data_IF_892026222346
#
_entry.id   IF_892026222346
#
_cell.length_a   1.000
_cell.length_b   1.000
_cell.length_c   1.000
_cell.angle_alpha   90.00
_cell.angle_beta   90.00
_cell.angle_gamma   90.00
#
_symmetry.space_group_name_H-M   'P 1'
#
loop_
_entity.id
_entity.type
_entity.pdbx_description
1 polymer ?
#
# COMPACT_ATOMS: atom_id res chain seq x y z
N UNK A 1 -21.19 -20.23 -26.90
CA UNK A 1 -21.59 -20.48 -25.47
C UNK A 1 -20.83 -19.21 -24.19
N UNK A 2 -20.92 -18.31 -24.19
CA UNK A 2 -20.06 -16.70 -24.15
C UNK A 2 -19.52 -17.51 -22.42
N UNK A 3 -18.37 -17.64 -22.39
CA UNK A 3 -17.35 -17.85 -21.10
C UNK A 3 -18.01 -16.34 -20.20
N UNK A 4 -18.74 -17.16 -18.61
CA UNK A 4 -18.96 -15.65 -18.00
C UNK A 4 -17.73 -14.96 -17.75
N UNK A 5 -18.45 -13.68 -17.69
CA UNK A 5 -17.61 -12.62 -17.42
C UNK A 5 -16.73 -12.50 -16.43
N UNK A 6 -17.35 -12.80 -15.30
CA UNK A 6 -16.84 -13.42 -13.60
C UNK A 6 -17.05 -14.14 -13.15
N UNK A 7 -16.23 -15.31 -12.95
CA UNK A 7 -16.50 -16.53 -12.24
C UNK A 7 -16.22 -16.49 -10.67
N UNK A 8 -16.46 -16.91 -9.46
CA UNK A 8 -16.97 -16.94 -7.94
C UNK A 8 -15.06 -17.04 -7.44
N UNK A 9 -14.14 -17.68 -9.02
CA UNK A 9 -12.62 -17.86 -8.22
C UNK A 9 -12.03 -16.54 -8.94
N UNK A 10 -12.78 -15.74 -9.39
CA UNK A 10 -12.26 -13.81 -9.99
C UNK A 10 -12.67 -13.42 -9.14
N UNK A 11 -14.29 -12.93 -8.44
CA UNK A 11 -14.25 -12.67 -7.60
C UNK A 11 -13.22 -12.48 -6.23
N UNK A 12 -12.94 -14.18 -5.76
CA UNK A 12 -12.28 -14.28 -4.88
C UNK A 12 -10.93 -13.56 -4.44
N UNK A 13 -9.86 -13.82 -6.16
CA UNK A 13 -9.00 -13.04 -6.53
C UNK A 13 -8.96 -11.46 -6.60
N UNK A 14 -10.07 -10.87 -6.68
CA UNK A 14 -10.20 -9.50 -6.99
C UNK A 14 -10.52 -9.09 -5.36
N UNK A 15 -10.78 -9.48 -4.59
CA UNK A 15 -11.24 -9.31 -3.16
C UNK A 15 -9.73 -9.82 -2.42
N UNK A 16 -9.33 -10.58 -2.92
CA UNK A 16 -7.70 -10.83 -1.86
C UNK A 16 -6.51 -9.73 -2.36
N UNK A 17 -6.67 -8.99 -3.78
CA UNK A 17 -5.49 -7.75 -4.43
C UNK A 17 -6.39 -6.51 -3.68
N UNK A 18 -7.54 -6.36 -3.51
CA UNK A 18 -8.03 -5.37 -2.79
C UNK A 18 -7.73 -5.39 -1.41
N UNK A 19 -7.78 -6.41 -0.50
CA UNK A 19 -7.07 -6.76 0.56
C UNK A 19 -5.95 -6.50 0.80
N UNK A 20 -4.99 -7.00 0.20
CA UNK A 20 -4.08 -7.01 -0.66
C UNK A 20 -2.79 -5.25 -0.41
N UNK A 21 -4.17 -4.67 -1.31
CA UNK A 21 -3.29 -3.13 -1.64
C UNK A 21 -4.29 -2.23 -0.76
N UNK A 22 -5.50 -2.42 -0.23
CA UNK A 22 -6.00 -1.42 0.66
C UNK A 22 -5.12 -1.78 2.22
N UNK A 23 -4.55 -1.08 2.50
CA UNK A 23 -4.14 -0.53 4.05
C UNK A 23 -3.57 0.30 4.47
N UNK A 24 -2.57 0.65 5.39
CA UNK A 24 -1.53 1.35 6.17
C UNK A 24 -1.54 2.83 4.86
N UNK A 25 -1.04 2.77 3.35
CA UNK A 25 -0.79 3.60 2.60
C UNK A 25 -2.21 4.24 2.85
N UNK A 26 -3.44 4.38 2.75
CA UNK A 26 -4.89 5.05 3.03
C UNK A 26 -4.24 6.19 4.04
N UNK A 27 -3.35 5.89 4.96
CA UNK A 27 -3.49 6.57 6.61
C UNK A 27 -2.66 7.45 6.32
N UNK A 28 -1.64 7.32 5.30
CA UNK A 28 -0.37 8.07 5.41
C UNK A 28 -1.12 9.57 3.99
N UNK A 29 -2.32 9.39 3.17
CA UNK A 29 -2.81 9.81 2.20
C UNK A 29 -3.26 11.65 2.90
N UNK A 30 -3.57 11.63 3.74
CA UNK A 30 -4.15 12.88 3.89
C UNK A 30 -2.79 13.40 4.72
N UNK A 31 -2.21 13.03 5.05
CA UNK A 31 -0.29 13.78 5.68
C UNK A 31 0.29 14.25 3.74
N UNK A 32 0.35 13.64 2.61
CA UNK A 32 0.80 13.04 1.89
C UNK A 32 -0.32 14.29 0.93
N UNK A 33 -1.50 14.50 1.02
CA UNK A 33 -2.40 15.39 0.45
C UNK A 33 -1.91 17.04 1.19
N UNK A 34 -1.86 16.72 2.50
CA UNK A 34 -1.44 18.40 3.33
C UNK A 34 0.06 18.70 2.71
N UNK A 35 0.90 17.80 2.29
CA UNK A 35 2.09 18.66 1.67
C UNK A 35 2.22 18.89 0.79
N UNK A 36 1.76 18.46 -0.41
CA UNK A 36 1.69 18.33 -1.51
C UNK A 36 1.14 19.36 -2.33
N UNK A 37 -0.73 19.33 -1.57
CA UNK A 37 -1.65 20.12 -2.09
C UNK A 37 -2.32 19.12 -3.14
N UNK A 38 -3.66 19.59 -2.97
CA UNK A 38 -5.05 18.94 -3.20
C UNK A 38 -5.05 18.82 -4.76
N UNK A 39 -3.92 19.70 -5.95
CA UNK A 39 -3.94 19.22 -6.96
C UNK A 39 -3.09 18.41 -7.61
N UNK A 40 -1.84 18.78 -6.72
CA UNK A 40 -0.59 17.62 -7.22
C UNK A 40 -0.47 16.74 -6.84
N UNK A 41 -1.30 16.78 -5.46
CA UNK A 41 -1.47 14.88 -5.05
C UNK A 41 -2.25 14.10 -6.18
N UNK A 42 -3.61 14.86 -6.31
CA UNK A 42 -4.46 14.37 -6.93
C UNK A 42 -3.73 13.88 -8.71
N UNK A 43 -3.18 14.24 -9.17
CA UNK A 43 -2.68 14.44 -10.28
C UNK A 43 -1.70 13.00 -10.13
N UNK A 44 -0.88 12.89 -9.19
CA UNK A 44 0.22 12.67 -8.77
C UNK A 44 -0.74 11.41 -8.67
N UNK A 45 -1.29 10.71 -8.12
CA UNK A 45 -2.15 9.50 -7.37
C UNK A 45 -2.78 8.92 -8.96
N UNK A 46 -3.41 10.07 -9.77
CA UNK A 46 -4.21 9.32 -11.05
C UNK A 46 -3.14 8.55 -11.80
N UNK A 47 -1.91 9.37 -11.75
CA UNK A 47 -0.43 8.90 -12.70
C UNK A 47 -0.29 7.81 -12.44
N UNK A 48 -0.22 7.11 -11.06
CA UNK A 48 0.79 6.32 -10.13
C UNK A 48 -0.65 4.88 -10.80
N UNK A 49 -1.85 5.37 -10.60
CA UNK A 49 -2.94 4.36 -10.60
C UNK A 49 -3.21 3.67 -12.23
N UNK A 50 -2.62 4.84 -13.09
CA UNK A 50 -2.92 4.62 -14.19
C UNK A 50 -1.20 3.95 -14.96
N UNK A 51 -0.15 3.87 -14.37
CA UNK A 51 1.03 3.19 -14.63
C UNK A 51 0.89 1.99 -13.95
N UNK A 52 0.85 2.05 -12.68
CA UNK A 52 0.54 0.46 -12.07
C UNK A 52 -0.60 -0.32 -12.72
N UNK A 53 -1.58 0.04 -13.12
CA UNK A 53 -2.72 -0.62 -13.67
C UNK A 53 -2.35 -0.93 -15.21
N UNK A 54 -1.42 -0.15 -16.33
CA UNK A 54 -1.06 -0.06 -17.47
C UNK A 54 0.28 -1.58 -17.08
N UNK A 55 1.02 -1.29 -16.26
CA UNK A 55 2.13 -2.52 -15.78
C UNK A 55 1.63 -3.66 -15.12
N UNK A 56 0.51 -3.85 -14.34
CA UNK A 56 -0.24 -5.21 -14.39
C UNK A 56 -0.98 -5.89 -15.44
N UNK A 57 -1.22 -4.96 -16.42
CA UNK A 57 -2.28 -5.20 -17.23
C UNK A 57 -0.94 -6.68 -18.49
N UNK A 58 0.29 -5.51 -18.48
CA UNK A 58 1.01 -6.26 -19.36
C UNK A 58 1.61 -7.40 -18.80
N UNK A 59 2.19 -7.43 -17.09
CA UNK A 59 2.36 -8.79 -17.17
C UNK A 59 1.11 -9.60 -16.77
N UNK A 60 0.16 -9.49 -17.20
CA UNK A 60 -0.77 -10.33 -16.88
C UNK A 60 -0.92 -10.98 -18.34
N UNK A 61 -0.89 -9.99 -19.66
CA UNK A 61 -0.40 -10.63 -20.65
C UNK A 61 1.14 -11.33 -20.83
N UNK A 62 1.72 -11.01 -20.31
CA UNK A 62 3.10 -12.01 -20.15
C UNK A 62 2.12 -13.73 -19.78
N UNK A 63 2.19 -13.50 -18.70
CA UNK A 63 1.57 -14.50 -17.91
C UNK A 63 1.22 -15.24 -18.69
N UNK A 64 -0.03 -15.14 -19.49
CA UNK A 64 -0.94 -16.01 -20.44
C UNK A 64 -0.04 -16.88 -21.42
N UNK A 65 1.08 -16.30 -22.05
CA UNK A 65 2.07 -16.58 -23.38
C UNK A 65 3.22 -17.36 -22.43
N UNK A 66 3.45 -17.23 -21.30
CA UNK A 66 4.43 -18.03 -20.63
C UNK A 66 4.67 -19.42 -20.47
N UNK A 67 5.58 -20.09 -20.29
CA UNK A 67 5.77 -21.53 -20.28
C UNK A 67 5.70 -21.62 -18.59
N UNK A 68 5.05 -22.93 -18.56
CA UNK A 68 4.82 -23.76 -16.86
C UNK A 68 6.32 -24.00 -16.12
N UNK A 69 7.40 -23.37 -16.57
CA UNK A 69 8.41 -23.34 -16.25
C UNK A 69 8.60 -22.10 -15.49
N UNK A 70 7.85 -21.04 -15.67
CA UNK A 70 7.80 -19.43 -15.06
C UNK A 70 6.58 -19.41 -13.77
N UNK A 71 7.56 -19.52 -12.56
CA UNK A 71 6.59 -19.89 -11.45
C UNK A 71 6.61 -18.64 -10.58
N UNK A 72 8.29 -17.88 -10.40
CA UNK A 72 8.62 -16.64 -9.89
C UNK A 72 8.63 -15.35 -10.80
N UNK A 73 8.21 -14.31 -10.25
CA UNK A 73 9.03 -12.80 -10.47
C UNK A 73 10.09 -12.77 -11.19
N UNK A 74 11.45 -13.62 -10.30
CA UNK A 74 12.33 -13.45 -11.32
C UNK A 74 12.32 -14.54 -12.11
N UNK A 75 11.76 -15.36 -12.78
CA UNK A 75 11.60 -16.34 -13.97
C UNK A 75 11.12 -15.83 -15.03
N UNK A 76 9.68 -14.48 -14.39
CA UNK A 76 8.85 -13.98 -15.48
C UNK A 76 9.79 -13.21 -15.71
N UNK A 77 11.37 -12.26 -15.36
CA UNK A 77 12.31 -11.62 -15.14
C UNK A 77 12.80 -12.22 -16.42
N UNK A 78 13.34 -13.45 -16.20
CA UNK A 78 14.41 -14.29 -17.26
C UNK A 78 13.72 -14.43 -18.27
N UNK A 79 12.49 -14.85 -18.44
CA UNK A 79 11.87 -14.81 -19.94
C UNK A 79 11.36 -13.74 -20.71
N UNK A 80 11.37 -12.88 -20.19
CA UNK A 80 11.26 -11.64 -21.03
C UNK A 80 12.59 -10.81 -21.43
N UNK A 81 13.77 -11.14 -20.67
CA UNK A 81 15.06 -10.12 -20.78
C UNK A 81 16.10 -10.99 -20.26
N UNK A 82 16.16 -11.96 -20.49
CA UNK A 82 16.90 -13.00 -19.81
C UNK A 82 17.84 -12.72 -18.74
N UNK A 83 18.99 -12.96 -18.38
CA UNK A 83 19.72 -13.10 -17.41
C UNK A 83 19.89 -11.87 -16.35
N UNK A 84 19.89 -10.81 -17.06
CA UNK A 84 20.07 -9.62 -16.29
C UNK A 84 18.26 -9.22 -16.50
N UNK A 85 17.47 -9.22 -16.66
CA UNK A 85 16.38 -9.55 -16.10
C UNK A 85 15.91 -9.83 -14.63
N UNK A 86 16.53 -11.32 -14.91
CA UNK A 86 16.45 -12.04 -13.80
C UNK A 86 17.19 -10.98 -12.22
N UNK A 87 18.10 -10.34 -12.62
CA UNK A 87 18.48 -9.88 -11.32
C UNK A 87 18.32 -8.36 -10.96
N UNK A 88 17.65 -7.98 -12.37
CA UNK A 88 16.81 -6.93 -11.94
C UNK A 88 15.60 -7.05 -11.28
N UNK A 89 14.88 -7.67 -11.45
CA UNK A 89 13.93 -8.55 -10.47
C UNK A 89 14.08 -8.77 -9.76
N UNK A 90 14.90 -9.54 -9.06
CA UNK A 90 15.12 -10.01 -7.95
C UNK A 90 15.82 -8.94 -6.78
N UNK A 91 16.57 -8.44 -7.54
CA UNK A 91 16.89 -7.43 -6.46
C UNK A 91 16.14 -6.27 -5.96
N UNK A 92 15.35 -5.84 -7.33
CA UNK A 92 13.97 -4.49 -6.75
C UNK A 92 12.90 -5.30 -5.66
N UNK A 93 12.29 -6.85 -5.83
CA UNK A 93 11.84 -7.06 -5.12
C UNK A 93 12.17 -7.39 -3.85
N UNK A 94 13.17 -8.15 -3.70
CA UNK A 94 14.45 -8.00 -2.37
C UNK A 94 14.28 -6.77 -1.45
N UNK A 95 14.91 -5.55 -2.56
CA UNK A 95 14.67 -4.17 -1.97
C UNK A 95 13.20 -4.16 -0.98
N UNK A 96 12.13 -4.52 -1.91
CA UNK A 96 10.93 -4.00 -1.62
C UNK A 96 10.02 -4.86 -0.34
N UNK A 97 11.07 -5.89 0.11
CA UNK A 97 10.21 -7.20 0.59
C UNK A 97 11.17 -5.76 2.24
N UNK A 98 12.08 -5.53 1.89
CA UNK A 98 13.15 -5.24 3.41
C UNK A 98 12.33 -3.69 3.43
N UNK A 99 12.24 -2.69 2.42
CA UNK A 99 11.65 -1.36 2.40
C UNK A 99 10.15 -1.26 3.09
N UNK A 100 9.53 -2.09 2.67
CA UNK A 100 7.89 -1.75 2.92
C UNK A 100 7.66 -2.21 4.53
N UNK A 101 8.08 -3.32 5.03
CA UNK A 101 8.32 -3.76 6.36
C UNK A 101 8.90 -2.82 7.29
N UNK A 102 10.28 -2.16 7.05
CA UNK A 102 10.98 -1.08 7.50
C UNK A 102 9.53 0.25 7.97
N UNK A 103 9.11 0.70 6.36
CA UNK A 103 8.08 1.91 6.82
C UNK A 103 7.20 1.99 7.05
N UNK A 104 6.65 0.01 7.36
CA UNK A 104 5.36 0.25 8.36
C UNK A 104 5.36 -0.32 9.66
N UNK A 105 7.07 -0.18 9.79
CA UNK A 105 7.49 -0.04 11.37
C UNK A 105 7.70 1.20 12.18
N UNK A 106 7.91 2.16 11.04
CA UNK A 106 7.99 3.29 11.72
C UNK A 106 7.01 3.92 11.81
N UNK A 107 6.12 3.85 10.66
CA UNK A 107 4.56 4.56 10.62
C UNK A 107 4.21 4.27 12.10
N UNK A 108 4.00 2.90 12.30
CA UNK A 108 3.53 2.30 13.32
C UNK A 108 4.22 2.56 15.07
N UNK A 109 5.48 2.52 14.89
CA UNK A 109 5.63 3.62 15.99
C UNK A 109 5.35 4.87 16.45
N UNK A 110 5.42 5.74 15.32
CA UNK A 110 5.02 7.15 15.21
C UNK A 110 3.47 7.29 15.83
N UNK A 111 2.53 6.59 15.36
CA UNK A 111 0.84 6.30 15.70
C UNK A 111 1.10 6.02 17.07
N UNK A 112 1.64 4.82 17.69
CA UNK A 112 1.74 4.44 18.54
C UNK A 112 2.25 5.47 20.16
N UNK A 113 3.19 6.60 19.54
CA UNK A 113 3.59 7.50 20.36
C UNK A 113 2.67 8.22 20.86
N UNK A 114 1.76 8.82 19.67
CA UNK A 114 0.42 9.69 19.49
C UNK A 114 -0.67 9.44 20.22
N UNK A 115 -0.69 7.92 20.09
CA UNK A 115 -1.80 7.27 20.99
C UNK A 115 -1.52 7.14 22.35
N UNK A 116 -0.70 6.38 22.94
CA UNK A 116 0.06 6.88 24.05
C UNK A 116 1.21 7.66 24.73
N UNK A 117 0.95 8.69 24.74
CA UNK A 117 1.62 9.89 25.07
C UNK A 117 2.78 9.46 26.00
N UNK A 118 3.58 9.83 26.67
CA UNK A 118 4.15 9.31 27.99
C UNK A 118 4.87 8.08 28.49
N UNK A 119 4.77 7.37 26.94
CA UNK A 119 5.04 5.73 27.97
C UNK A 119 5.91 5.31 27.49
N UNK A 120 6.51 5.27 26.31
CA UNK A 120 7.67 4.39 25.59
C UNK A 120 7.96 5.96 24.27
N UNK A 121 9.80 5.71 24.02
CA UNK A 121 9.79 6.46 22.66
C UNK A 121 9.90 5.86 21.34
N UNK A 122 10.16 6.41 20.50
CA UNK A 122 9.49 5.97 19.10
C UNK A 122 10.08 4.17 18.66
N UNK A 123 11.42 4.30 18.95
CA UNK A 123 12.07 3.06 19.15
C UNK A 123 11.83 2.04 19.37
N UNK A 124 11.49 1.99 20.99
CA UNK A 124 10.74 1.14 21.56
C UNK A 124 9.35 0.36 21.50
N UNK A 125 8.30 1.31 20.88
CA UNK A 125 7.41 0.59 19.86
C UNK A 125 8.04 0.08 18.97
N UNK A 126 9.16 0.63 17.75
CA UNK A 126 9.18 -0.10 16.66
C UNK A 126 9.49 -1.70 17.01
N UNK A 127 10.44 -2.08 17.90
CA UNK A 127 10.65 -3.01 18.54
C UNK A 127 9.90 -3.89 19.25
N UNK A 128 9.00 -3.57 19.99
CA UNK A 128 7.21 -4.22 20.33
C UNK A 128 6.99 -4.68 19.25
N UNK A 129 6.26 -3.43 18.57
CA UNK A 129 5.65 -4.24 16.85
C UNK A 129 6.48 -5.19 16.48
N UNK A 130 8.06 -5.26 15.95
CA UNK A 130 8.83 -5.93 15.48
C UNK A 130 8.56 -7.38 15.94
N UNK A 131 8.50 -7.88 16.94
CA UNK A 131 8.08 -8.94 17.55
C UNK A 131 6.77 -9.29 17.94
N UNK A 132 6.22 -8.71 17.88
CA UNK A 132 4.37 -9.29 17.99
C UNK A 132 3.95 -9.04 16.25
N UNK A 133 4.60 -8.88 15.00
CA UNK A 133 4.93 -9.35 13.69
C UNK A 133 5.82 -10.64 13.70
N UNK A 134 6.67 -11.30 14.39
CA UNK A 134 7.44 -12.41 14.02
C UNK A 134 6.67 -13.57 13.86
N UNK A 135 5.85 -13.86 14.52
CA UNK A 135 5.01 -14.87 14.40
C UNK A 135 4.29 -14.79 12.91
N UNK A 136 3.72 -13.90 12.09
CA UNK A 136 3.24 -13.59 11.45
C UNK A 136 4.00 -14.18 9.93
N UNK A 137 4.94 -13.64 9.92
CA UNK A 137 6.55 -13.96 9.22
C UNK A 137 6.61 -15.14 8.89
N UNK A 138 6.18 -16.39 9.75
CA UNK A 138 6.26 -17.57 10.18
C UNK A 138 5.40 -18.77 9.34
N UNK A 139 4.17 -17.37 8.79
CA UNK A 139 3.25 -18.58 8.25
C UNK A 139 3.60 -18.62 6.97
N UNK A 140 3.80 -19.65 6.17
CA UNK A 140 4.38 -20.03 5.06
C UNK A 140 3.20 -20.15 4.30
N UNK A 141 1.98 -19.84 4.68
CA UNK A 141 1.20 -19.93 3.06
C UNK A 141 0.09 -18.83 2.77
N UNK A 142 0.00 -18.21 1.64
CA UNK A 142 -0.83 -17.37 0.96
C UNK A 142 -2.11 -17.71 1.55
N UNK A 143 -2.74 -18.40 2.19
CA UNK A 143 -4.00 -18.71 2.31
C UNK A 143 -4.42 -18.46 3.67
N UNK A 144 -3.34 -18.83 4.57
CA UNK A 144 -3.32 -18.39 6.04
C UNK A 144 -3.23 -16.72 5.90
N UNK A 145 -2.01 -16.13 5.40
CA UNK A 145 -2.01 -14.57 4.75
C UNK A 145 -3.58 -13.96 4.41
N UNK A 146 -4.17 -14.31 3.47
CA UNK A 146 -5.75 -14.10 3.43
C UNK A 146 -6.42 -13.52 3.89
N UNK A 147 -6.61 -13.94 5.06
CA UNK A 147 -7.05 -13.70 6.38
C UNK A 147 -6.66 -12.46 7.20
N UNK A 148 -5.05 -12.52 7.15
CA UNK A 148 -4.55 -11.40 8.16
C UNK A 148 -4.97 -10.18 6.81
N UNK A 149 -4.68 -10.73 5.72
CA UNK A 149 -5.01 -9.46 4.84
C UNK A 149 -6.15 -8.35 4.65
N UNK A 150 -7.23 -9.20 4.76
CA UNK A 150 -8.38 -9.09 4.64
C UNK A 150 -9.10 -8.33 6.68
N UNK A 151 -8.70 -9.07 7.48
CA UNK A 151 -8.32 -8.30 8.66
C UNK A 151 -8.23 -7.38 8.76
N UNK A 152 -6.69 -6.87 7.78
CA UNK A 152 -5.94 -5.56 8.02
C UNK A 152 -6.86 -4.29 7.32
N UNK A 153 -7.52 -5.01 6.25
CA UNK A 153 -8.48 -4.02 5.07
C UNK A 153 -9.76 -3.95 6.01
N UNK A 154 -10.64 -4.51 6.53
CA UNK A 154 -11.39 -4.24 7.26
C UNK A 154 -11.32 -3.44 8.32
N UNK A 155 -10.24 -3.17 8.92
CA UNK A 155 -9.43 -2.96 10.45
C UNK A 155 -9.41 -1.16 9.59
N UNK A 156 -8.61 -0.96 8.76
CA UNK A 156 -8.23 0.36 8.07
C UNK A 156 -9.73 1.04 7.24
N UNK A 157 -10.89 0.16 6.90
CA UNK A 157 -11.88 0.71 6.67
C UNK A 157 -12.45 1.42 7.59
N UNK A 158 -12.41 0.44 8.84
CA UNK A 158 -12.88 1.04 10.01
C UNK A 158 -12.49 2.22 10.39
N UNK A 159 -11.14 2.21 10.46
CA UNK A 159 -10.24 3.46 10.85
C UNK A 159 -10.70 4.95 9.93
N UNK A 160 -10.87 4.88 8.39
CA UNK A 160 -11.01 5.60 7.48
C UNK A 160 -12.90 6.25 8.33
N UNK A 161 -13.41 4.95 8.07
CA UNK A 161 -15.12 5.47 8.39
C UNK A 161 -15.12 6.35 9.72
N UNK A 162 -14.33 6.13 10.50
CA UNK A 162 -14.32 6.93 11.86
C UNK A 162 -13.06 8.18 11.63
N UNK A 163 -12.25 8.15 11.32
CA UNK A 163 -11.85 9.53 10.87
C UNK A 163 -12.35 10.34 9.99
N UNK A 164 -13.03 9.57 9.06
CA UNK A 164 -14.25 10.70 7.85
C UNK A 164 -15.49 11.09 9.03
N UNK A 165 -15.89 10.39 9.72
CA UNK A 165 -16.90 10.71 11.02
C UNK A 165 -16.26 11.86 11.85
N UNK A 166 -15.45 11.34 12.78
CA UNK A 166 -14.78 12.59 13.65
C UNK A 166 -14.64 14.01 12.86
N UNK A 167 -13.91 13.95 11.60
CA UNK A 167 -13.66 15.07 10.78
C UNK A 167 -15.14 16.01 10.55
N UNK A 168 -16.09 15.04 10.21
CA UNK A 168 -17.11 15.98 9.92
C UNK A 168 -17.86 16.31 11.29
N UNK A 169 -18.30 15.93 12.05
CA UNK A 169 -18.50 15.37 13.37
C UNK A 169 -17.73 17.38 14.29
N UNK A 170 -16.60 17.34 14.02
CA UNK A 170 -15.61 18.61 14.32
C UNK A 170 -15.40 19.73 13.58
N UNK A 171 -15.60 19.72 12.58
CA UNK A 171 -15.79 20.98 11.77
C UNK A 171 -16.22 21.51 11.81
N UNK A 172 -17.72 22.02 12.63
CA UNK A 172 -18.70 22.47 12.88
C UNK A 172 -18.32 23.73 13.53
N UNK A 173 -18.52 25.14 13.30
CA UNK A 173 -19.11 25.66 12.24
C UNK A 173 -17.68 26.08 11.47
N UNK A 174 -18.06 25.51 9.70
CA UNK A 174 -16.91 25.78 8.52
C UNK A 174 -16.43 27.25 8.89
N UNK A 175 -14.95 27.89 8.97
CA UNK A 175 -15.32 28.71 8.87
C UNK A 175 -15.77 29.41 7.75
N UNK A 176 -16.05 30.92 7.45
CA UNK A 176 -16.18 31.56 6.33
C UNK A 176 -15.02 32.16 5.73
N UNK A 177 -14.10 31.33 4.69
CA UNK A 177 -12.90 31.58 4.45
C UNK A 177 -11.73 30.25 4.42
N UNK A 178 -12.27 29.59 4.46
CA UNK A 178 -11.80 28.02 4.22
C UNK A 178 -11.44 28.03 3.09
N UNK A 179 -10.17 27.98 2.70
CA UNK A 179 -8.89 28.17 1.23
C UNK A 179 -8.59 27.11 1.52
N UNK A 180 -8.19 26.10 0.45
CA UNK A 180 -7.42 25.27 0.09
C UNK A 180 -6.29 25.55 0.70
N UNK A 181 -5.41 24.91 1.60
CA UNK A 181 -4.00 25.63 2.25
C UNK A 181 -3.37 25.48 0.57
N UNK A 182 -2.43 26.68 0.20
CA UNK A 182 -2.04 26.90 -0.70
C UNK A 182 -0.84 26.24 -0.59
N UNK A 183 0.07 25.20 -1.34
CA UNK A 183 1.22 24.58 -1.12
C UNK A 183 2.06 25.28 -1.28
N UNK A 184 3.27 25.44 -0.66
CA UNK A 184 4.01 25.98 -0.57
C UNK A 184 5.13 25.18 -1.62
N UNK A 185 4.80 24.98 -2.70
CA UNK A 185 5.20 24.34 -3.96
C UNK A 185 6.71 24.59 -3.65
N UNK A 186 7.38 23.30 -3.15
CA UNK A 186 9.34 23.31 -3.31
C UNK A 186 9.45 21.83 -3.67
N UNK A 187 10.39 21.82 -4.68
CA UNK A 187 10.87 20.29 -5.63
C UNK A 187 10.91 19.49 -4.65
N UNK A 188 11.10 19.92 -3.08
CA UNK A 188 11.52 19.30 -2.31
C UNK A 188 9.97 18.18 -1.79
N UNK A 189 9.45 18.97 -1.07
CA UNK A 189 7.99 18.37 -0.96
C UNK A 189 7.05 17.66 -1.98
N UNK A 190 7.22 17.67 -3.36
CA UNK A 190 6.65 17.30 -4.31
C UNK A 190 7.36 15.94 -4.41
N UNK A 191 9.16 15.52 -4.01
CA UNK A 191 9.63 14.56 -4.46
C UNK A 191 9.56 13.58 -3.17
N UNK A 192 8.93 14.13 -1.89
CA UNK A 192 8.80 13.48 -0.77
C UNK A 192 7.60 13.03 -0.41
N UNK A 193 6.38 13.22 -1.67
CA UNK A 193 4.98 12.56 -1.40
C UNK A 193 4.75 11.40 -1.94
N UNK A 194 6.34 10.67 -2.90
CA UNK A 194 6.18 9.44 -3.21
C UNK A 194 7.28 8.63 -2.58
#
# INVERSE_FOLDING_TARGET
MGKPFLTVEDIKMCFSLFCCVYGVGTLGMPGNYARAGYGWATAALVFMAIVNTYATVCISKILLVAPKSVRTFGDLGEFCLGGFGRWVVVITHMLTCILVPIAFLVLGGMMLTTLFPGTYGVGTWIVVMGMMLLPICLIPTLKEGAFAAAAGCLGTLAADAIALYLLVDNMPPVPAGLSLPSPAISFKQVATVF
#
